data_IF_913144272726
#
_entry.id   IF_913144272726
#
_cell.length_a   1.000
_cell.length_b   1.000
_cell.length_c   1.000
_cell.angle_alpha   90.00
_cell.angle_beta   90.00
_cell.angle_gamma   90.00
#
_symmetry.space_group_name_H-M   'P 1'
#
loop_
_entity.id
_entity.type
_entity.pdbx_description
1 polymer ?
#
# COMPACT_ATOMS: atom_id res chain seq x y z
N UNK A 1 30.34 38.14 2.87
CA UNK A 1 29.62 36.96 3.52
C UNK A 1 27.76 36.96 3.34
N UNK A 2 27.40 36.43 2.10
CA UNK A 2 26.54 36.41 1.93
C UNK A 2 25.39 35.06 2.47
N UNK A 3 24.55 35.96 3.04
CA UNK A 3 23.62 34.57 3.89
C UNK A 3 23.15 33.54 2.89
N UNK A 4 22.68 32.26 2.91
CA UNK A 4 22.36 31.70 2.34
C UNK A 4 21.19 31.49 2.23
N UNK A 5 20.15 31.38 0.43
CA UNK A 5 19.06 31.76 0.65
C UNK A 5 17.96 31.00 1.37
N UNK A 6 16.85 31.17 2.27
CA UNK A 6 16.07 30.09 2.97
C UNK A 6 15.40 29.74 1.81
N UNK A 7 16.06 28.71 1.49
CA UNK A 7 14.70 27.18 0.59
C UNK A 7 13.34 27.53 1.33
N UNK A 8 12.71 27.80 -0.11
CA UNK A 8 11.37 28.02 0.39
C UNK A 8 10.17 26.65 0.75
N UNK A 9 10.11 26.51 2.19
CA UNK A 9 8.79 25.48 2.51
C UNK A 9 7.96 25.32 1.48
N UNK A 10 7.38 25.96 0.52
CA UNK A 10 6.61 25.81 -0.80
C UNK A 10 7.24 25.26 -1.63
N UNK A 11 8.35 25.17 -1.56
CA UNK A 11 9.28 24.50 -2.83
C UNK A 11 9.26 22.55 -2.46
N UNK A 12 9.19 22.26 -1.30
CA UNK A 12 9.04 21.18 -0.84
C UNK A 12 7.77 20.29 -0.87
N UNK A 13 6.73 21.46 -1.32
CA UNK A 13 5.53 21.09 -1.20
C UNK A 13 5.16 20.79 -2.74
N UNK A 14 5.25 21.06 -3.40
CA UNK A 14 5.66 20.91 -5.00
C UNK A 14 6.64 19.87 -5.71
N UNK A 15 7.39 19.04 -4.89
CA UNK A 15 7.58 17.85 -5.02
C UNK A 15 5.91 16.41 -4.96
N UNK A 16 5.43 16.89 -6.18
CA UNK A 16 4.08 15.94 -6.14
C UNK A 16 4.92 14.57 -5.66
N UNK A 17 4.49 13.92 -4.68
CA UNK A 17 4.77 12.77 -4.34
C UNK A 17 4.66 11.18 -5.11
N UNK A 18 6.08 11.28 -5.67
CA UNK A 18 6.43 10.69 -7.02
C UNK A 18 6.13 8.90 -6.20
N UNK A 19 6.04 8.99 -4.57
CA UNK A 19 6.20 7.25 -4.44
C UNK A 19 4.91 7.58 -3.13
N UNK A 20 4.22 5.93 -3.22
CA UNK A 20 3.55 6.00 -2.15
C UNK A 20 3.68 4.62 -2.10
N UNK A 21 4.08 4.01 -0.74
CA UNK A 21 4.39 2.91 -0.02
C UNK A 21 4.06 2.98 1.40
N UNK A 22 3.34 1.54 1.88
CA UNK A 22 2.90 1.04 3.08
C UNK A 22 2.87 -0.63 3.59
N UNK A 23 2.78 -0.95 4.49
CA UNK A 23 2.32 -2.44 5.07
C UNK A 23 1.15 -2.42 5.44
N UNK A 24 0.64 -3.85 5.25
CA UNK A 24 -0.95 -3.66 4.93
C UNK A 24 -1.03 -5.28 5.80
N UNK A 25 -1.97 -5.22 6.75
CA UNK A 25 -2.33 -6.39 7.52
C UNK A 25 -3.92 -6.49 7.43
N UNK A 26 -4.71 -7.81 8.01
CA UNK A 26 -6.08 -7.75 8.43
C UNK A 26 -6.06 -7.77 9.84
N UNK A 27 -6.82 -7.15 10.53
CA UNK A 27 -7.61 -7.50 11.49
C UNK A 27 -7.85 -8.53 12.03
N UNK A 28 -8.43 -8.67 13.59
CA UNK A 28 -8.90 -10.29 13.94
C UNK A 28 -10.23 -10.40 13.45
N UNK A 29 -11.15 -9.69 12.70
CA UNK A 29 -12.23 -10.00 12.37
C UNK A 29 -12.19 -9.65 10.71
N UNK A 30 -11.07 -9.94 9.82
CA UNK A 30 -10.47 -9.49 8.77
C UNK A 30 -10.90 -8.82 7.81
N UNK A 31 -10.78 -7.51 8.72
CA UNK A 31 -10.73 -5.88 8.18
C UNK A 31 -9.32 -5.39 8.26
N UNK A 32 -8.66 -4.90 7.16
CA UNK A 32 -7.96 -4.87 6.36
C UNK A 32 -6.89 -3.01 6.79
N UNK A 33 -6.24 -2.82 7.30
CA UNK A 33 -5.48 -1.90 7.58
C UNK A 33 -4.15 -1.75 7.71
N UNK A 34 -4.11 0.00 8.05
CA UNK A 34 -2.36 -0.05 7.30
C UNK A 34 -1.71 0.29 8.93
N UNK A 35 -0.71 -0.77 8.91
CA UNK A 35 -0.23 -1.01 9.32
C UNK A 35 1.28 0.25 10.08
N UNK A 36 0.96 1.06 11.18
CA UNK A 36 1.91 2.17 11.22
C UNK A 36 1.80 2.06 13.01
N UNK A 37 3.08 1.30 13.22
CA UNK A 37 3.35 1.56 14.53
C UNK A 37 4.76 1.79 14.49
N UNK A 38 5.68 2.01 15.78
CA UNK A 38 7.27 2.13 16.44
C UNK A 38 7.64 1.90 15.01
N UNK A 39 7.75 0.98 14.54
CA UNK A 39 9.22 -0.19 13.55
C UNK A 39 8.43 0.52 12.52
N UNK A 40 7.39 1.05 11.80
CA UNK A 40 6.52 0.65 10.71
C UNK A 40 6.10 1.99 10.32
N UNK A 41 6.09 2.70 9.28
CA UNK A 41 5.65 3.67 9.00
C UNK A 41 5.08 3.87 7.15
N UNK A 42 3.57 4.54 6.71
CA UNK A 42 3.40 4.45 5.71
C UNK A 42 3.63 6.11 4.81
N UNK A 43 3.74 6.05 3.91
CA UNK A 43 4.05 7.33 2.97
C UNK A 43 3.46 7.68 2.09
N UNK A 44 2.73 8.96 1.27
CA UNK A 44 1.74 8.79 0.35
C UNK A 44 0.46 8.21 0.36
N UNK A 45 -0.30 7.39 1.19
CA UNK A 45 -1.46 6.50 1.47
C UNK A 45 -1.88 7.28 2.50
N UNK A 46 -3.41 7.63 1.76
CA UNK A 46 -4.67 8.33 2.24
C UNK A 46 -5.69 7.49 3.83
N UNK A 47 -5.82 6.14 2.73
CA UNK A 47 -6.73 5.28 3.39
C UNK A 47 -6.68 3.46 2.72
N UNK A 48 -6.96 2.86 3.33
CA UNK A 48 -7.20 1.60 2.88
C UNK A 48 -8.90 1.43 3.00
N UNK A 49 -9.87 0.82 1.90
CA UNK A 49 -11.05 -0.17 2.50
C UNK A 49 -10.79 -1.33 1.59
N UNK A 50 -12.03 -2.37 1.91
CA UNK A 50 -11.65 -3.40 0.98
C UNK A 50 -13.09 -3.75 0.47
N UNK A 51 -13.24 -4.57 -0.34
CA UNK A 51 -14.49 -5.14 -1.14
C UNK A 51 -14.57 -6.71 -0.96
N UNK A 52 -15.47 -7.47 -1.17
CA UNK A 52 -15.54 -8.95 -1.14
C UNK A 52 -14.09 -9.19 -2.43
N UNK A 53 -14.15 -8.39 -2.93
CA UNK A 53 -13.27 -9.24 -4.42
C UNK A 53 -11.64 -8.31 -3.73
N UNK A 54 -11.51 -7.23 -3.39
CA UNK A 54 -9.97 -7.03 -3.36
C UNK A 54 -9.65 -5.76 -1.87
N UNK A 55 -8.57 -5.41 -1.73
CA UNK A 55 -8.36 -4.45 -0.63
C UNK A 55 -8.11 -3.30 -1.70
N UNK A 56 -8.18 -2.25 -1.20
CA UNK A 56 -8.34 -0.57 -1.73
C UNK A 56 -7.18 -0.02 -1.34
N UNK A 57 -5.96 0.43 -1.63
CA UNK A 57 -5.12 1.54 -1.43
C UNK A 57 -5.66 3.14 -2.44
N UNK A 58 -5.79 3.77 -1.04
CA UNK A 58 -5.99 4.80 -1.60
C UNK A 58 -4.91 5.92 -1.37
N UNK A 59 -4.47 6.53 -2.43
CA UNK A 59 -3.37 7.73 -2.29
C UNK A 59 -3.51 9.10 -1.71
N UNK A 60 -2.46 9.48 -0.89
CA UNK A 60 -2.55 10.52 -0.62
C UNK A 60 -2.99 11.51 -1.59
N UNK A 61 -2.04 11.50 -3.13
CA UNK A 61 -2.43 12.63 -4.10
C UNK A 61 -2.53 12.02 -5.13
N UNK A 62 -3.30 11.71 -6.14
CA UNK A 62 -3.32 11.20 -7.60
C UNK A 62 -1.81 11.26 -7.99
N UNK A 63 -1.57 9.91 -8.63
CA UNK A 63 -0.75 10.01 -9.45
C UNK A 63 -0.92 10.24 -10.75
N UNK A 64 -0.33 11.62 -11.93
CA UNK A 64 -0.74 11.50 -13.22
C UNK A 64 -0.24 10.54 -14.55
N UNK A 65 1.06 10.08 -13.39
CA UNK A 65 1.90 8.49 -14.50
C UNK A 65 2.00 7.20 -13.91
N UNK A 66 2.23 6.58 -13.58
CA UNK A 66 2.56 5.17 -12.83
C UNK A 66 3.77 4.21 -13.32
N UNK A 67 5.02 4.81 -13.09
CA UNK A 67 6.13 3.77 -13.62
C UNK A 67 5.99 2.55 -13.25
N UNK A 68 5.76 2.12 -12.61
CA UNK A 68 6.17 1.00 -11.44
C UNK A 68 5.13 0.83 -10.37
N UNK A 69 4.65 -0.70 -10.34
CA UNK A 69 3.98 -0.51 -8.73
C UNK A 69 4.34 -1.98 -8.19
N UNK A 70 4.73 -2.39 -7.03
CA UNK A 70 4.92 -3.95 -6.42
C UNK A 70 3.93 -4.19 -5.44
N UNK A 71 3.91 -4.94 -5.24
CA UNK A 71 2.85 -5.76 -3.65
C UNK A 71 3.69 -7.20 -3.26
N UNK A 72 4.33 -7.09 -2.36
CA UNK A 72 4.78 -7.85 -2.06
C UNK A 72 4.13 -9.05 -1.04
N UNK A 73 4.07 -10.26 -1.15
CA UNK A 73 3.56 -11.30 0.76
C UNK A 73 4.52 -11.25 1.29
N UNK A 74 4.01 -11.15 2.71
CA UNK A 74 5.56 -12.29 3.78
C UNK A 74 5.69 -13.46 3.67
N UNK A 75 6.60 -13.89 4.65
CA UNK A 75 6.58 -15.08 4.27
C UNK A 75 5.66 -16.29 4.87
N UNK A 76 4.52 -15.57 5.82
CA UNK A 76 3.36 -16.36 6.71
C UNK A 76 2.61 -16.45 5.17
N UNK A 77 2.45 -15.42 4.63
CA UNK A 77 1.27 -15.66 3.60
C UNK A 77 1.65 -15.94 2.48
N UNK A 78 2.87 -16.08 2.33
CA UNK A 78 3.31 -17.40 1.21
C UNK A 78 3.53 -18.52 2.33
N UNK A 79 3.91 -19.11 3.14
CA UNK A 79 3.71 -20.00 3.99
C UNK A 79 2.33 -20.61 4.01
N UNK A 80 1.50 -20.17 3.74
CA UNK A 80 0.12 -20.30 3.48
C UNK A 80 -0.68 -20.70 2.23
N UNK A 81 0.57 -20.51 1.17
CA UNK A 81 -0.06 -20.62 -0.44
C UNK A 81 -0.50 -19.44 -0.84
N UNK A 82 -0.54 -18.30 -0.11
CA UNK A 82 -1.35 -17.01 -0.64
C UNK A 82 -0.31 -16.17 -1.88
N UNK A 83 -1.36 -15.85 -3.09
CA UNK A 83 -0.76 -15.20 -3.79
C UNK A 83 -1.36 -13.74 -3.87
N UNK A 84 -0.58 -12.47 -4.03
CA UNK A 84 -0.77 -11.35 -4.03
C UNK A 84 -0.60 -10.78 -5.38
N UNK A 85 -2.08 -10.06 -5.80
CA UNK A 85 -1.59 -9.19 -7.14
C UNK A 85 -1.77 -7.74 -7.35
N UNK A 86 -1.29 -6.73 -7.57
CA UNK A 86 -2.06 -5.27 -7.59
C UNK A 86 -2.15 -4.84 -8.86
N UNK A 87 -2.98 -3.94 -9.11
CA UNK A 87 -3.54 -3.32 -10.34
C UNK A 87 -3.50 -2.17 -10.01
N UNK A 88 -2.18 -0.98 -10.34
CA UNK A 88 -2.49 -0.14 -9.68
C UNK A 88 -2.96 1.48 -10.65
N UNK A 89 -3.78 2.44 -10.26
CA UNK A 89 -4.96 3.70 -11.12
C UNK A 89 -4.23 4.66 -10.00
N UNK A 90 -3.97 5.84 -11.27
CA UNK A 90 -3.96 6.92 -10.80
C UNK A 90 -3.86 7.25 -9.21
N UNK A 91 -5.24 6.89 -9.02
CA UNK A 91 -5.87 7.62 -7.02
C UNK A 91 -5.83 6.21 -6.44
N UNK A 92 -5.64 4.92 -6.43
CA UNK A 92 -5.62 4.10 -5.97
C UNK A 92 -4.76 2.88 -6.19
N UNK A 93 -4.58 2.25 -5.82
CA UNK A 93 -4.37 0.56 -6.26
C UNK A 93 -5.62 -0.81 -5.43
N UNK A 94 -5.89 -1.70 -6.14
CA UNK A 94 -6.89 -3.16 -5.98
C UNK A 94 -5.97 -4.16 -5.59
N UNK A 95 -5.44 -4.56 -4.66
CA UNK A 95 -4.93 -5.63 -4.28
C UNK A 95 -5.95 -7.04 -3.72
N UNK A 96 -5.83 -8.04 -5.03
CA UNK A 96 -6.06 -9.27 -5.19
C UNK A 96 -5.02 -10.88 -4.31
N UNK A 97 -6.12 -11.10 -4.36
CA UNK A 97 -5.87 -12.52 -3.58
C UNK A 97 -6.34 -13.76 -3.89
N UNK A 98 -5.23 -14.82 -4.15
CA UNK A 98 -5.46 -15.70 -4.62
C UNK A 98 -4.48 -16.88 -3.58
N UNK A 99 -5.32 -18.17 -3.73
CA UNK A 99 -4.63 -19.48 -2.89
C UNK A 99 -4.55 -20.75 -4.09
N UNK A 100 -3.17 -21.12 -4.57
CA UNK A 100 -3.54 -21.74 -5.90
C UNK A 100 -4.20 -21.46 -7.47
N UNK A 101 -4.13 -20.27 -7.62
CA UNK A 101 -4.86 -19.60 -8.82
C UNK A 101 -6.13 -18.97 -8.52
N UNK A 102 -6.90 -19.45 -7.53
CA UNK A 102 -8.37 -19.53 -6.56
C UNK A 102 -8.36 -17.85 -6.34
N UNK A 103 -8.80 -17.17 -6.44
CA UNK A 103 -9.73 -15.82 -5.86
C UNK A 103 -10.07 -16.26 -4.85
N UNK A 104 -9.58 -15.25 -3.52
CA UNK A 104 -9.67 -15.53 -2.28
C UNK A 104 -10.74 -14.17 -2.06
N UNK A 105 -11.76 -14.25 -1.19
CA UNK A 105 -13.04 -13.02 -0.33
C UNK A 105 -11.49 -12.26 0.46
N UNK A 106 -11.15 -11.26 0.58
CA UNK A 106 -10.23 -10.41 1.27
C UNK A 106 -10.58 -10.61 2.95
N UNK A 107 -11.88 -10.50 3.47
CA UNK A 107 -12.48 -10.51 4.64
C UNK A 107 -12.45 -11.64 5.05
N UNK A 108 -12.50 -12.89 4.41
CA UNK A 108 -12.60 -14.33 4.89
C UNK A 108 -11.10 -14.88 5.14
N UNK A 109 -9.93 -14.00 4.82
CA UNK A 109 -8.70 -14.41 4.99
C UNK A 109 -8.34 -14.36 6.64
N UNK A 110 -8.59 -15.42 7.34
CA UNK A 110 -8.17 -15.83 9.01
C UNK A 110 -6.71 -15.78 8.66
N UNK A 111 -5.70 -14.64 8.36
CA UNK A 111 -3.97 -15.51 8.26
C UNK A 111 -3.46 -15.46 9.52
N UNK A 112 -4.44 -15.24 10.74
CA UNK A 112 -3.56 -14.68 12.06
C UNK A 112 -2.51 -13.54 12.20
N UNK A 113 -2.45 -12.84 13.63
CA UNK A 113 -2.20 -11.66 13.88
C UNK A 113 -0.69 -10.89 13.06
N UNK A 114 -0.30 -12.16 11.97
CA UNK A 114 1.23 -11.62 11.50
C UNK A 114 1.26 -11.68 10.12
N UNK A 115 0.18 -11.78 9.33
CA UNK A 115 0.40 -11.92 7.76
C UNK A 115 0.26 -10.34 7.31
N UNK A 116 1.22 -9.91 6.10
CA UNK A 116 1.19 -8.59 5.88
C UNK A 116 1.63 -9.03 3.93
N UNK A 117 1.18 -7.99 3.64
CA UNK A 117 1.49 -7.68 2.49
C UNK A 117 1.94 -6.48 2.68
N UNK A 118 3.46 -5.86 1.48
CA UNK A 118 3.94 -4.51 1.46
C UNK A 118 3.15 -4.01 0.07
N UNK A 119 3.30 -2.32 0.16
CA UNK A 119 3.05 -1.97 -1.19
C UNK A 119 4.10 -1.13 -1.60
N UNK A 120 4.39 -0.75 -2.45
CA UNK A 120 5.66 -0.31 -3.33
C UNK A 120 4.78 0.43 -4.73
N UNK A 121 4.48 1.93 -5.03
CA UNK A 121 4.04 2.31 -6.07
C UNK A 121 5.38 3.61 -6.02
N UNK A 122 5.57 4.47 -7.66
CA UNK A 122 6.56 5.81 -8.01
C UNK A 122 5.36 5.76 -8.81
N UNK A 123 5.71 7.33 -9.32
CA UNK A 123 5.11 8.10 -10.89
C UNK A 123 5.40 9.06 -10.72
N UNK A 124 4.43 10.14 -11.39
CA UNK A 124 4.98 11.20 -11.48
C UNK A 124 3.30 12.22 -10.78
#
# INVERSE_FOLDING_TARGET
>A
MTNPPKADKKLRRKQWQKEAWGIFRPDKKGMWQLLNDETHRSFGISSVSQTDEYVQINYETPFNMIHWAAVTPDEKMIFHNIQVGATARMKCARVYFAKTGIPLVPKMLQLGKKSNFWFYISGE
#
